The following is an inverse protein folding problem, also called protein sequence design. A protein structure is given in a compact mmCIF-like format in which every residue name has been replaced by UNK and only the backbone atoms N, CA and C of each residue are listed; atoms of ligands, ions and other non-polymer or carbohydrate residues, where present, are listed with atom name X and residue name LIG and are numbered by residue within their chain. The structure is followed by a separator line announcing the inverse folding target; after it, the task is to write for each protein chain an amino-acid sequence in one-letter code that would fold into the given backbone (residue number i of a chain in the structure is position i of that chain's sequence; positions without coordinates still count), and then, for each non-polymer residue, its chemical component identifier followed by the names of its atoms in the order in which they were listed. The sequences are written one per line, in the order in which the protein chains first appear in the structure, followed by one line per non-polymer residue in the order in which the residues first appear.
data_IF_926008001463
#
_entry.id   IF_926008001463
#
_cell.length_a   1.000
_cell.length_b   1.000
_cell.length_c   1.000
_cell.angle_alpha   90.00
_cell.angle_beta   90.00
_cell.angle_gamma   90.00
#
_symmetry.space_group_name_H-M   'P 1'
#
loop_
_entity.id
_entity.type
_entity.pdbx_description
1 polymer ?
#
# COMPACT_ATOMS: atom_id res chain seq x y z
N UNK A 1 -27.54 -1.12 7.54
CA UNK A 1 -26.27 -1.54 6.24
C UNK A 1 -25.19 0.24 6.30
N UNK A 2 -24.75 -0.29 7.37
CA UNK A 2 -23.15 0.29 7.64
C UNK A 2 -22.19 0.52 6.85
N UNK A 3 -22.39 0.99 5.52
CA UNK A 3 -21.23 1.21 4.36
C UNK A 3 -20.30 2.11 4.91
N UNK A 4 -18.88 1.33 5.15
CA UNK A 4 -18.07 2.19 5.49
C UNK A 4 -17.18 3.06 4.52
N UNK A 5 -17.42 4.51 4.57
CA UNK A 5 -17.21 5.13 3.45
C UNK A 5 -15.94 5.01 2.93
N UNK A 6 -15.79 5.15 1.87
CA UNK A 6 -14.82 5.23 0.71
C UNK A 6 -13.07 5.44 1.42
N UNK A 7 -13.27 6.38 2.29
CA UNK A 7 -11.46 6.75 2.86
C UNK A 7 -10.99 6.01 3.95
N UNK A 8 -12.02 4.91 4.63
CA UNK A 8 -11.58 4.26 5.68
C UNK A 8 -11.10 2.84 4.77
N UNK A 9 -11.42 2.65 4.01
CA UNK A 9 -11.09 1.09 3.08
C UNK A 9 -10.23 1.40 2.14
N UNK A 10 -9.74 2.61 1.78
CA UNK A 10 -8.68 2.86 0.60
C UNK A 10 -7.29 3.05 2.11
N UNK A 11 -7.83 3.43 3.08
CA UNK A 11 -6.54 3.37 4.11
C UNK A 11 -6.41 2.39 4.99
N UNK A 12 -7.58 1.14 4.74
CA UNK A 12 -7.03 0.22 5.66
C UNK A 12 -6.12 -0.95 4.46
N UNK A 13 -6.61 -0.82 2.68
CA UNK A 13 -5.79 -1.68 2.26
C UNK A 13 -4.42 -1.17 2.35
N UNK A 14 -4.37 0.23 1.79
CA UNK A 14 -2.84 0.83 1.92
C UNK A 14 -2.23 0.79 3.34
N UNK A 15 -2.47 0.37 4.28
CA UNK A 15 -1.87 -0.48 5.41
C UNK A 15 -1.72 -1.81 5.20
N UNK A 16 -1.98 -2.37 4.97
CA UNK A 16 -1.85 -3.43 4.58
C UNK A 16 -0.96 -4.07 3.44
N UNK A 17 -0.50 -3.18 2.52
CA UNK A 17 0.39 -3.13 1.44
C UNK A 17 1.31 -2.33 2.00
N UNK A 18 1.82 -0.67 2.34
CA UNK A 18 2.70 -0.31 1.89
C UNK A 18 2.54 0.45 4.24
N UNK A 19 3.21 0.23 4.82
CA UNK A 19 3.45 1.35 5.88
C UNK A 19 4.20 2.08 5.84
N UNK A 20 5.12 2.44 5.08
CA UNK A 20 5.76 3.76 4.98
C UNK A 20 4.48 5.06 4.49
N UNK A 21 3.94 4.49 3.27
CA UNK A 21 2.59 5.40 2.74
C UNK A 21 1.84 5.27 4.09
N UNK A 22 1.11 4.81 4.92
CA UNK A 22 0.16 4.77 5.57
C UNK A 22 0.84 6.20 6.96
N UNK A 23 2.74 5.80 7.53
CA UNK A 23 3.22 6.37 7.97
C UNK A 23 3.32 8.72 7.79
N UNK A 24 3.59 8.34 6.14
CA UNK A 24 3.59 9.08 4.71
C UNK A 24 4.96 9.57 5.39
N UNK A 25 5.97 8.76 5.45
CA UNK A 25 7.21 9.07 5.45
C UNK A 25 8.19 8.19 4.24
N UNK A 26 8.81 8.30 3.71
CA UNK A 26 9.95 7.88 2.48
C UNK A 26 10.77 6.43 3.43
N UNK A 27 10.68 5.30 2.04
CA UNK A 27 11.00 4.10 2.40
C UNK A 27 12.62 4.05 3.41
N UNK A 28 13.53 5.17 3.25
CA UNK A 28 14.78 5.60 3.51
C UNK A 28 14.34 6.37 5.19
N UNK A 29 13.28 6.55 5.56
CA UNK A 29 13.24 7.23 6.96
C UNK A 29 14.03 6.71 7.88
N UNK A 30 14.61 7.89 9.12
CA UNK A 30 14.80 7.20 9.95
C UNK A 30 14.26 6.74 11.42
N UNK A 31 14.27 5.82 11.87
CA UNK A 31 13.94 5.64 13.21
C UNK A 31 12.81 7.25 13.64
N UNK A 32 13.68 7.81 14.24
CA UNK A 32 13.44 9.15 14.12
C UNK A 32 11.88 9.41 14.03
N UNK A 33 11.82 9.76 12.44
CA UNK A 33 11.17 10.53 11.35
C UNK A 33 9.92 9.45 11.44
N UNK A 34 9.54 8.13 11.51
CA UNK A 34 8.87 7.05 11.79
C UNK A 34 8.03 7.51 13.50
N UNK A 35 8.88 7.67 14.04
CA UNK A 35 8.26 8.24 15.62
C UNK A 35 7.42 8.98 15.24
N UNK A 36 8.42 10.61 15.00
CA UNK A 36 7.59 11.69 14.58
C UNK A 36 6.13 11.55 14.07
N UNK A 37 6.28 11.17 12.81
CA UNK A 37 5.03 10.42 11.78
C UNK A 37 3.99 10.30 12.47
N UNK A 38 4.51 8.92 13.49
CA UNK A 38 3.03 7.98 13.71
C UNK A 38 2.83 8.73 15.27
N UNK A 39 3.40 10.19 16.00
CA UNK A 39 2.84 10.95 16.52
C UNK A 39 2.04 11.80 16.26
N UNK A 40 2.06 11.91 15.11
CA UNK A 40 1.62 13.52 14.55
C UNK A 40 0.16 12.34 13.75
N UNK A 41 0.06 11.36 13.34
CA UNK A 41 -0.98 10.92 12.77
C UNK A 41 -1.68 10.16 13.69
N UNK A 42 -1.51 9.34 15.15
CA UNK A 42 -1.77 8.97 15.94
C UNK A 42 -2.69 10.26 16.28
N UNK A 43 -1.92 11.15 17.05
CA UNK A 43 -2.87 12.49 17.61
C UNK A 43 -4.25 12.86 16.61
N UNK A 44 -4.32 12.37 15.68
CA UNK A 44 -5.74 13.16 14.42
C UNK A 44 -6.58 11.78 14.37
N UNK A 45 -6.05 11.05 14.91
CA UNK A 45 -6.86 9.24 14.84
C UNK A 45 -7.40 8.94 15.85
N UNK A 46 -7.04 9.48 17.35
CA UNK A 46 -7.03 9.12 18.41
C UNK A 46 -8.39 8.85 18.74
N UNK A 47 -9.14 8.05 19.38
CA UNK A 47 -10.72 7.79 19.72
C UNK A 47 -10.97 8.63 20.26
N UNK A 48 -10.28 9.64 21.51
CA UNK A 48 -10.47 10.34 22.46
C UNK A 48 -10.59 11.90 21.84
N UNK A 49 -9.99 11.67 21.19
CA UNK A 49 -9.75 13.18 20.04
C UNK A 49 -10.46 13.18 19.09
N UNK A 50 -11.23 12.14 18.39
CA UNK A 50 -12.08 12.08 17.22
C UNK A 50 -13.25 12.74 17.26
N UNK A 51 -14.05 13.62 16.65
CA UNK A 51 -15.08 14.34 16.43
C UNK A 51 -16.19 13.87 14.99
N UNK A 52 -15.15 12.63 14.43
CA UNK A 52 -15.93 12.79 12.89
C UNK A 52 -16.78 11.71 12.82
N UNK A 53 -17.57 11.44 11.84
CA UNK A 53 -19.01 10.71 11.22
C UNK A 53 -18.48 9.30 11.97
N UNK A 54 -16.75 8.64 11.79
CA UNK A 54 -16.74 7.71 11.63
C UNK A 54 -15.52 6.75 12.69
N UNK A 55 -15.95 6.53 13.90
CA UNK A 55 -15.22 6.57 14.63
C UNK A 55 -14.30 5.01 14.39
N UNK A 56 -15.23 4.45 13.80
CA UNK A 56 -14.75 2.62 14.08
C UNK A 56 -13.38 2.90 12.98
N UNK A 57 -13.19 3.79 11.76
CA UNK A 57 -12.58 4.18 11.00
C UNK A 57 -11.18 4.54 11.49
N UNK A 58 -11.61 5.77 12.44
CA UNK A 58 -10.59 6.01 13.27
C UNK A 58 -9.52 5.28 13.99
N UNK A 59 -10.50 4.37 14.85
CA UNK A 59 -9.90 3.24 15.56
C UNK A 59 -8.96 1.93 14.55
N UNK A 60 -9.58 1.94 13.51
CA UNK A 60 -8.80 0.99 12.61
C UNK A 60 -7.61 1.72 11.98
N UNK A 61 -7.97 2.89 11.54
CA UNK A 61 -6.60 3.46 11.06
C UNK A 61 -5.43 3.92 12.31
N UNK A 62 -6.00 4.03 13.63
CA UNK A 62 -4.99 4.07 14.95
C UNK A 62 -4.07 2.39 15.00
N UNK A 63 -4.77 1.38 14.81
CA UNK A 63 -4.39 0.27 14.89
C UNK A 63 -3.33 -0.10 13.92
N UNK A 64 -3.66 0.18 12.71
CA UNK A 64 -3.09 -0.25 11.36
C UNK A 64 -1.38 1.14 12.04
N UNK A 65 -1.47 2.48 12.34
CA UNK A 65 -0.17 3.25 12.66
C UNK A 65 0.50 2.50 13.65
N UNK A 66 0.02 1.78 14.68
CA UNK A 66 0.46 1.02 15.90
C UNK A 66 1.35 0.26 15.34
N UNK A 67 0.30 -0.85 14.28
CA UNK A 67 1.27 -1.96 13.60
C UNK A 67 2.97 -1.51 12.60
N UNK A 68 1.95 -0.62 12.21
CA UNK A 68 3.30 -0.20 10.67
C UNK A 68 4.71 0.85 11.74
N UNK A 69 4.50 1.59 13.24
CA UNK A 69 5.65 1.66 13.81
C UNK A 69 6.03 0.44 14.93
N UNK A 70 5.63 -0.35 15.01
CA UNK A 70 6.02 -1.53 15.17
C UNK A 70 6.90 -2.29 14.44
N UNK A 71 6.43 -2.76 13.58
CA UNK A 71 7.22 -3.37 12.21
C UNK A 71 8.44 -2.57 11.94
N UNK A 72 8.20 -1.57 12.03
CA UNK A 72 9.16 0.00 11.44
C UNK A 72 10.48 -0.10 12.27
N UNK A 73 10.27 -0.15 13.45
CA UNK A 73 10.59 0.19 14.41
C UNK A 73 11.78 -0.78 15.00
N UNK A 74 11.46 -2.24 14.96
CA UNK A 74 11.98 -3.29 15.28
C UNK A 74 12.96 -3.55 13.41
N UNK A 75 14.24 -3.80 13.79
CA UNK A 75 15.41 -3.55 12.55
C UNK A 75 14.66 -4.97 11.67
N UNK A 76 14.69 -6.26 12.25
CA UNK A 76 14.53 -7.38 11.95
C UNK A 76 13.25 -7.76 11.25
N UNK A 77 12.06 -7.09 11.43
CA UNK A 77 10.82 -6.89 11.44
C UNK A 77 10.99 -6.07 9.98
N UNK A 78 11.74 -5.12 10.28
CA UNK A 78 11.88 -3.97 8.77
C UNK A 78 12.57 -4.45 7.55
N UNK A 79 13.11 -5.06 7.83
CA UNK A 79 14.32 -5.59 7.23
C UNK A 79 13.16 -6.99 5.65
N UNK A 80 12.49 -7.67 7.13
CA UNK A 80 11.58 -8.81 6.86
C UNK A 80 10.54 -8.08 5.73
N UNK A 81 10.20 -7.19 6.06
CA UNK A 81 8.54 -6.26 5.24
C UNK A 81 9.50 -5.63 3.97
N UNK A 82 10.60 -4.87 4.21
CA UNK A 82 11.33 -4.18 3.10
C UNK A 82 11.75 -5.53 1.78
N UNK A 83 11.81 -6.71 2.39
CA UNK A 83 12.80 -7.55 1.53
C UNK A 83 11.36 -8.25 0.67
N UNK A 84 9.63 -8.45 1.62
CA UNK A 84 8.19 -8.87 0.95
C UNK A 84 7.91 -8.04 -0.26
N UNK A 85 8.15 -6.46 0.57
CA UNK A 85 7.97 -4.96 -0.39
C UNK A 85 8.69 -5.16 -1.70
N UNK A 86 9.88 -5.39 -1.77
CA UNK A 86 10.66 -5.64 -2.88
C UNK A 86 10.06 -6.82 -3.95
N UNK A 87 9.96 -7.72 -3.13
CA UNK A 87 9.81 -9.28 -3.93
C UNK A 87 8.13 -9.36 -4.63
N UNK A 88 7.05 -8.04 -3.67
CA UNK A 88 6.08 -8.19 -4.28
C UNK A 88 6.24 -7.20 -5.95
N UNK A 89 7.49 -6.18 -5.69
CA UNK A 89 7.45 -5.04 -6.85
C UNK A 89 7.62 -5.94 -8.09
N UNK A 90 9.03 -6.58 -7.35
CA UNK A 90 9.33 -7.01 -8.84
C UNK A 90 8.69 -8.16 -9.36
N UNK A 91 7.71 -9.16 -8.89
CA UNK A 91 6.79 -10.02 -8.96
C UNK A 91 5.61 -9.07 -10.21
N UNK A 92 5.26 -8.24 -9.40
CA UNK A 92 4.35 -7.61 -10.42
C UNK A 92 5.09 -6.91 -11.61
N UNK A 93 6.24 -6.19 -11.76
CA UNK A 93 6.96 -5.99 -12.94
C UNK A 93 7.31 -6.72 -13.98
N UNK A 94 7.60 -7.72 -13.22
CA UNK A 94 7.71 -9.29 -14.20
C UNK A 94 6.23 -9.79 -14.62
N UNK A 95 5.16 -9.41 -13.98
CA UNK A 95 4.06 -10.04 -14.61
C UNK A 95 3.31 -8.99 -15.50
N UNK A 96 3.57 -7.70 -15.56
CA UNK A 96 3.37 -6.61 -16.35
C UNK A 96 4.25 -6.61 -17.88
N UNK A 97 5.37 -6.99 -17.42
CA UNK A 97 6.17 -7.22 -18.69
C UNK A 97 6.04 -8.33 -19.79
N UNK A 98 5.85 -9.62 -18.71
CA UNK A 98 4.86 -10.66 -19.86
C UNK A 98 3.80 -10.58 -19.98
N UNK A 99 2.60 -9.65 -19.51
CA UNK A 99 1.41 -9.36 -20.25
C UNK A 99 1.51 -8.62 -21.42
N UNK A 100 2.45 -7.96 -21.28
CA UNK A 100 2.81 -6.43 -22.51
C UNK A 100 3.66 -7.53 -23.71
N UNK A 101 4.31 -8.29 -23.05
CA UNK A 101 4.79 -9.73 -24.26
C UNK A 101 3.96 -9.73 -24.75
N UNK A 102 2.74 -10.85 -24.08
CA UNK A 102 1.61 -11.38 -24.69
C UNK A 102 0.72 -10.44 -25.66
N UNK A 103 0.59 -9.25 -25.14
CA UNK A 103 -0.22 -8.54 -26.19
C UNK A 103 0.13 -8.29 -27.52
N UNK A 104 1.68 -7.65 -27.20
CA UNK A 104 2.58 -7.51 -28.49
C UNK A 104 2.19 -9.11 -29.67
N UNK A 105 2.13 -10.39 -29.33
CA UNK A 105 2.21 -11.33 -30.33
C UNK A 105 1.23 -11.41 -30.23
N UNK A 106 0.01 -11.10 -29.64
CA UNK A 106 -1.77 -11.43 -30.04
C UNK A 106 -1.79 -10.12 -31.30
N UNK A 107 -1.17 -9.11 -31.02
CA UNK A 107 -1.18 -8.05 -32.05
C UNK A 107 -0.46 -8.14 -33.41
N UNK A 108 0.24 -8.75 -33.16
CA UNK A 108 1.58 -9.05 -34.61
C UNK A 108 0.91 -10.15 -35.23
N UNK A 109 0.28 -11.67 -34.55
CA UNK A 109 -0.44 -12.47 -35.07
C UNK A 109 -1.79 -12.20 -36.09
N UNK A 110 -2.64 -11.10 -35.14
CA UNK A 110 -3.85 -10.87 -35.92
C UNK A 110 -3.45 -9.49 -37.00
N UNK A 111 -2.39 -8.76 -37.07
CA UNK A 111 -2.19 -8.24 -38.63
C UNK A 111 -1.80 -9.10 -39.61
N UNK A 112 -0.97 -10.05 -39.23
CA UNK A 112 -0.15 -10.76 -40.30
C UNK A 112 -1.61 -11.66 -41.24
N UNK A 113 -2.68 -11.89 -40.08
CA UNK A 113 -3.95 -12.79 -40.32
C UNK A 113 -4.57 -11.62 -41.02
N UNK A 114 -4.92 -10.31 -41.10
CA UNK A 114 -5.51 -9.45 -41.73
C UNK A 114 -4.79 -9.53 -43.17
N UNK A 115 -3.51 -9.40 -43.02
CA UNK A 115 -2.67 -8.78 -44.29
C UNK A 115 -3.20 -9.89 -45.34
N UNK A 116 -3.22 -11.17 -45.25
CA UNK A 116 -3.12 -12.37 -45.82
C UNK A 116 -4.44 -12.61 -46.01
N UNK A 117 -5.73 -11.71 -45.78
CA UNK A 117 -7.30 -11.63 -46.22
C UNK A 117 -7.51 -10.38 -47.12
N UNK A 118 -6.11 -9.81 -48.03
CA UNK A 118 -6.35 -8.71 -48.49
C UNK A 118 -5.64 -9.37 -49.66
#
# INVERSE_FOLDING_TARGET
SKQVGPHAAAFAAMAEEDYYALLGVAMDASKEEISRAYRKKSLAVHPDRYKGDDPDAAVATFHALTKAKEVLEDEKARAAFDALVRAREASRLKRETQDAGRKKMREDLEAREEAAKQ
#
